data_IF_499127915553
#
_entry.id   IF_499127915553
#
_cell.length_a   1.000
_cell.length_b   1.000
_cell.length_c   1.000
_cell.angle_alpha   90.00
_cell.angle_beta   90.00
_cell.angle_gamma   90.00
#
_symmetry.space_group_name_H-M   'P 1'
#
loop_
_entity.id
_entity.type
_entity.pdbx_description
1 polymer ?
#
# COMPACT_ATOMS: atom_id res chain seq x y z
N UNK A 1 -0.85 -25.58 12.88
CA UNK A 1 -0.76 -26.55 13.67
C UNK A 1 -1.42 -27.76 13.19
N UNK A 2 -0.89 -29.38 12.75
CA UNK A 2 -1.38 -30.24 12.73
C UNK A 2 -2.83 -30.60 11.93
N UNK A 3 -2.45 -31.77 11.05
CA UNK A 3 -1.95 -33.19 11.18
C UNK A 3 -2.29 -33.73 9.59
N UNK A 4 -2.22 -34.11 8.10
CA UNK A 4 -1.66 -35.51 8.42
C UNK A 4 -2.37 -36.54 7.90
N UNK A 5 -2.59 -36.63 6.46
CA UNK A 5 -2.89 -37.93 5.62
C UNK A 5 -2.05 -38.72 6.45
N UNK A 6 -3.16 -39.89 6.67
CA UNK A 6 -2.60 -41.51 6.62
C UNK A 6 -3.11 -42.15 5.73
N UNK A 7 -2.44 -43.18 4.85
CA UNK A 7 -2.69 -43.69 4.07
C UNK A 7 -1.68 -45.24 4.75
N UNK A 8 -2.61 -46.25 4.64
CA UNK A 8 -2.00 -47.62 5.60
C UNK A 8 -3.27 -48.44 4.90
N UNK A 9 -2.83 -49.59 4.27
CA UNK A 9 -1.73 -50.47 3.97
C UNK A 9 -1.55 -51.83 4.56
N UNK A 10 -1.86 -53.07 3.94
CA UNK A 10 -2.02 -54.12 4.03
C UNK A 10 -1.09 -54.81 4.69
N UNK A 11 -1.33 -55.96 5.14
CA UNK A 11 -0.79 -57.09 5.53
C UNK A 11 -1.71 -58.11 6.48
N UNK A 12 -2.25 -59.15 5.84
CA UNK A 12 -1.36 -60.36 6.26
C UNK A 12 -0.43 -60.71 6.76
N UNK A 13 -0.24 -61.67 7.95
CA UNK A 13 -1.03 -63.41 7.59
C UNK A 13 -1.71 -63.62 9.04
N UNK A 14 -2.31 -64.86 9.49
CA UNK A 14 -2.25 -66.11 9.62
C UNK A 14 -3.38 -66.96 9.87
N UNK A 15 -3.35 -68.44 9.36
CA UNK A 15 -4.60 -69.26 9.09
C UNK A 15 -4.75 -69.85 10.41
N UNK A 16 -5.68 -70.46 10.79
CA UNK A 16 -6.41 -71.26 11.40
C UNK A 16 -7.39 -72.36 11.12
N UNK A 17 -6.98 -73.53 10.55
CA UNK A 17 -7.93 -74.92 9.93
C UNK A 17 -8.71 -75.03 11.08
N UNK A 18 -9.86 -75.29 11.31
CA UNK A 18 -10.64 -76.04 11.87
C UNK A 18 -11.75 -76.49 10.98
N UNK A 19 -11.66 -77.65 10.36
CA UNK A 19 -12.53 -78.31 9.79
C UNK A 19 -14.02 -78.87 10.76
N UNK A 20 -14.78 -79.11 9.93
CA UNK A 20 -16.12 -79.96 10.22
C UNK A 20 -17.43 -78.99 11.40
N UNK A 21 -18.21 -78.76 10.23
CA UNK A 21 -19.30 -79.69 10.35
C UNK A 21 -20.40 -79.13 9.21
N UNK A 22 -21.08 -79.38 8.54
CA UNK A 22 -22.23 -79.49 7.37
C UNK A 22 -22.93 -78.35 7.66
N UNK A 23 -22.75 -77.31 7.02
CA UNK A 23 -24.76 -76.92 6.35
C UNK A 23 -24.25 -76.00 5.01
N UNK A 24 -24.38 -76.52 3.53
CA UNK A 24 -24.77 -75.72 2.39
C UNK A 24 -25.69 -75.31 2.82
N UNK A 25 -25.90 -73.82 3.27
CA UNK A 25 -26.77 -72.59 3.29
C UNK A 25 -26.70 -71.99 1.88
N UNK A 26 -27.53 -72.51 0.56
CA UNK A 26 -27.51 -71.91 -0.31
C UNK A 26 -27.94 -70.54 0.20
N UNK A 27 -27.58 -69.62 -0.60
CA UNK A 27 -27.70 -68.31 -0.39
C UNK A 27 -28.63 -67.64 -1.66
N UNK A 28 -29.55 -68.61 -1.42
CA UNK A 28 -31.03 -67.47 -2.28
C UNK A 28 -30.70 -66.36 -2.29
N UNK A 29 -30.49 -65.78 -3.39
CA UNK A 29 -30.99 -64.30 -3.85
C UNK A 29 -32.15 -64.25 -3.73
N UNK A 30 -32.48 -63.93 -2.65
CA UNK A 30 -33.73 -63.53 -3.17
C UNK A 30 -34.38 -62.50 -3.48
N UNK A 31 -35.01 -62.84 -4.80
CA UNK A 31 -35.57 -61.92 -5.63
C UNK A 31 -36.12 -60.70 -5.26
N UNK A 32 -35.84 -59.46 -4.90
CA UNK A 32 -36.68 -58.53 -4.68
C UNK A 32 -38.18 -58.44 -5.21
N UNK A 33 -39.12 -58.36 -4.31
CA UNK A 33 -40.12 -58.29 -4.72
C UNK A 33 -40.24 -57.03 -5.20
N UNK A 34 -41.40 -56.53 -6.53
CA UNK A 34 -41.89 -55.58 -7.02
C UNK A 34 -42.54 -54.37 -6.02
N UNK A 35 -42.93 -54.82 -4.85
CA UNK A 35 -42.51 -53.89 -3.78
C UNK A 35 -41.46 -53.36 -3.22
N UNK A 36 -40.49 -54.64 -2.99
CA UNK A 36 -39.18 -53.81 -2.41
C UNK A 36 -38.32 -53.21 -3.44
N UNK A 37 -38.73 -53.60 -4.53
CA UNK A 37 -37.90 -52.68 -5.96
C UNK A 37 -38.67 -51.03 -5.68
N UNK A 38 -39.99 -50.80 -5.99
CA UNK A 38 -40.51 -49.96 -5.71
C UNK A 38 -40.23 -49.02 -4.63
N UNK A 39 -40.25 -49.19 -3.47
CA UNK A 39 -39.75 -48.78 -2.26
C UNK A 39 -37.89 -48.20 -2.48
N UNK A 40 -37.08 -48.90 -2.67
CA UNK A 40 -36.15 -48.68 -2.97
C UNK A 40 -35.64 -47.86 -4.15
N UNK A 41 -36.38 -47.52 -5.13
CA UNK A 41 -36.26 -46.59 -5.81
C UNK A 41 -37.03 -45.74 -5.50
N UNK A 42 -37.42 -45.10 -5.10
CA UNK A 42 -38.76 -44.23 -4.05
C UNK A 42 -37.73 -43.38 -2.98
N UNK A 43 -36.76 -44.22 -2.25
CA UNK A 43 -35.82 -44.06 -1.27
C UNK A 43 -34.39 -43.57 -2.16
N UNK A 44 -33.70 -43.91 -3.49
CA UNK A 44 -32.60 -43.20 -3.49
C UNK A 44 -33.65 -42.43 -4.47
N UNK A 45 -34.69 -41.66 -4.66
CA UNK A 45 -34.77 -40.23 -5.32
C UNK A 45 -34.54 -39.54 -4.61
N UNK A 46 -35.22 -39.84 -3.42
CA UNK A 46 -35.92 -39.02 -1.97
C UNK A 46 -33.96 -38.44 -1.54
N UNK A 47 -33.09 -39.73 -1.58
CA UNK A 47 -32.02 -39.58 -0.96
C UNK A 47 -31.31 -38.21 -1.50
N UNK A 48 -31.53 -38.70 -3.28
CA UNK A 48 -30.88 -37.58 -4.24
C UNK A 48 -31.20 -36.42 -3.96
N UNK A 49 -32.73 -36.38 -3.57
CA UNK A 49 -33.34 -34.77 -3.83
C UNK A 49 -32.58 -33.91 -2.32
N UNK A 50 -32.40 -35.18 -1.65
CA UNK A 50 -32.24 -34.81 0.03
C UNK A 50 -30.37 -34.08 0.01
N UNK A 51 -29.61 -34.72 -0.59
CA UNK A 51 -28.22 -34.67 -1.11
C UNK A 51 -28.31 -33.41 -2.38
N UNK A 52 -29.30 -33.00 -2.88
CA UNK A 52 -29.17 -31.77 -3.78
C UNK A 52 -29.75 -30.76 -2.77
N UNK A 53 -30.75 -30.66 -1.81
CA UNK A 53 -31.24 -29.70 -1.30
C UNK A 53 -30.29 -29.58 -0.37
N UNK A 54 -28.99 -29.98 0.17
CA UNK A 54 -28.11 -29.73 1.11
C UNK A 54 -26.69 -29.08 0.25
N UNK A 55 -26.85 -29.64 -1.11
CA UNK A 55 -25.65 -28.92 -1.51
C UNK A 55 -26.00 -27.78 -2.32
N UNK A 56 -27.10 -27.59 -2.29
CA UNK A 56 -27.83 -26.17 -2.96
C UNK A 56 -27.63 -25.09 -1.93
N UNK A 57 -27.91 -25.72 -0.28
CA UNK A 57 -28.25 -24.84 1.30
C UNK A 57 -26.75 -24.66 0.86
N UNK A 58 -25.49 -25.50 0.47
CA UNK A 58 -24.47 -25.15 1.16
C UNK A 58 -23.72 -24.18 0.06
N UNK A 59 -23.54 -24.11 -0.98
CA UNK A 59 -23.59 -23.12 -2.00
C UNK A 59 -24.17 -21.60 -2.26
N UNK A 60 -25.39 -22.07 -1.57
CA UNK A 60 -26.18 -20.26 -1.13
C UNK A 60 -25.43 -19.79 0.00
N UNK A 61 -25.17 -20.87 1.16
CA UNK A 61 -23.99 -20.12 2.08
C UNK A 61 -22.84 -19.66 2.04
N UNK A 62 -21.95 -20.40 0.88
CA UNK A 62 -20.75 -20.03 0.53
C UNK A 62 -21.02 -18.58 -0.65
N UNK A 63 -21.90 -18.69 -1.46
CA UNK A 63 -22.11 -17.41 -2.14
C UNK A 63 -22.36 -16.02 -1.29
N UNK A 64 -22.98 -16.21 0.08
CA UNK A 64 -23.65 -15.51 1.12
C UNK A 64 -22.34 -15.01 1.90
N UNK A 65 -21.84 -15.72 2.07
CA UNK A 65 -19.94 -15.72 2.52
C UNK A 65 -19.01 -14.62 1.88
N UNK A 66 -18.94 -15.34 0.83
CA UNK A 66 -18.17 -14.92 -0.34
C UNK A 66 -18.64 -13.29 -0.53
N UNK A 67 -19.92 -13.07 -0.60
CA UNK A 67 -20.53 -11.78 -0.91
C UNK A 67 -20.09 -10.79 -0.10
N UNK A 68 -20.12 -11.72 1.60
CA UNK A 68 -20.15 -10.67 2.63
C UNK A 68 -18.28 -10.53 2.56
N UNK A 69 -17.77 -11.30 2.45
CA UNK A 69 -15.94 -11.28 2.15
C UNK A 69 -15.84 -10.17 1.22
N UNK A 70 -16.23 -9.66 -0.30
CA UNK A 70 -16.26 -9.13 -0.68
C UNK A 70 -16.74 -7.68 -0.56
N UNK A 71 -17.59 -7.80 0.44
CA UNK A 71 -18.39 -6.16 0.84
C UNK A 71 -16.86 -5.74 2.27
N UNK A 72 -16.59 -6.52 2.87
CA UNK A 72 -15.95 -6.17 3.87
C UNK A 72 -14.49 -5.77 2.72
N UNK A 73 -14.22 -6.63 2.09
CA UNK A 73 -12.87 -6.28 1.34
C UNK A 73 -12.97 -5.07 0.26
N UNK A 74 -14.24 -4.27 -0.29
CA UNK A 74 -14.65 -3.48 -0.72
C UNK A 74 -14.07 -1.96 0.48
N UNK A 75 -14.78 -2.23 1.40
CA UNK A 75 -14.93 -1.46 2.65
C UNK A 75 -14.01 -0.80 2.91
N UNK A 76 -13.03 -2.26 3.17
CA UNK A 76 -11.67 -1.73 3.42
C UNK A 76 -10.67 -0.85 2.23
N UNK A 77 -11.33 -1.49 1.02
CA UNK A 77 -10.41 -0.74 -0.01
C UNK A 77 -10.73 1.08 0.10
N UNK A 78 -12.41 1.17 0.42
CA UNK A 78 -12.31 2.57 0.48
C UNK A 78 -11.53 3.33 1.63
N UNK A 79 -11.06 2.69 2.71
CA UNK A 79 -11.12 3.16 4.23
C UNK A 79 -9.25 2.40 4.24
N UNK A 80 -8.82 2.07 2.70
CA UNK A 80 -7.73 1.49 3.43
C UNK A 80 -6.42 3.28 2.95
N UNK A 81 -5.92 3.45 4.06
CA UNK A 81 -5.10 4.35 4.02
C UNK A 81 -3.73 4.11 2.87
N UNK A 82 -3.78 3.25 2.67
CA UNK A 82 -2.17 3.16 1.79
C UNK A 82 -3.03 3.20 0.25
N UNK A 83 -3.97 3.76 0.04
CA UNK A 83 -5.01 3.94 -1.26
C UNK A 83 -3.72 4.81 -1.92
N UNK A 84 -4.05 5.20 -2.90
CA UNK A 84 -3.81 6.39 -3.94
C UNK A 84 -4.34 7.32 -3.74
N UNK A 85 -5.45 7.20 -2.91
CA UNK A 85 -6.74 8.35 -2.48
C UNK A 85 -7.01 8.40 -1.19
N UNK A 86 -6.04 7.78 -0.06
CA UNK A 86 -5.86 7.48 1.04
C UNK A 86 -5.12 9.40 1.53
N UNK A 87 -5.53 9.03 2.94
CA UNK A 87 -5.41 11.03 3.34
C UNK A 87 -3.71 11.13 3.60
N UNK A 88 -2.76 10.30 3.60
CA UNK A 88 -1.42 10.62 3.59
C UNK A 88 -1.08 11.26 1.96
N UNK A 89 -1.59 10.08 0.69
CA UNK A 89 -0.86 10.64 -0.24
C UNK A 89 -1.87 12.34 -0.57
N UNK A 90 -2.97 12.61 0.10
CA UNK A 90 -3.30 13.61 -0.45
C UNK A 90 -2.83 14.92 0.27
N UNK A 91 -2.43 14.39 1.64
CA UNK A 91 -1.45 15.48 2.48
C UNK A 91 -0.55 16.25 1.74
N UNK A 92 0.06 15.02 1.38
CA UNK A 92 1.69 14.62 0.77
C UNK A 92 1.31 15.98 -0.60
N UNK A 93 0.06 15.65 -1.39
CA UNK A 93 -0.15 16.21 -3.26
C UNK A 93 -0.59 17.56 -2.70
N UNK A 94 -1.06 18.09 -1.17
CA UNK A 94 -1.80 19.34 -1.15
C UNK A 94 -0.08 20.14 -0.50
N UNK A 95 0.41 19.69 0.24
CA UNK A 95 1.72 20.06 0.31
C UNK A 95 2.66 20.54 -1.00
N UNK A 96 2.90 19.83 -1.84
CA UNK A 96 4.09 19.92 -2.90
C UNK A 96 2.76 21.02 -3.79
N UNK A 97 1.70 20.86 -3.67
CA UNK A 97 0.45 22.08 -4.71
C UNK A 97 0.91 23.48 -4.27
N UNK A 98 0.93 23.37 -2.55
CA UNK A 98 0.99 24.55 -2.13
C UNK A 98 2.15 25.41 -1.76
N UNK A 99 3.02 24.87 -2.34
CA UNK A 99 4.48 25.01 -2.30
C UNK A 99 5.65 25.08 -4.12
N UNK A 100 4.31 24.84 -4.68
CA UNK A 100 4.74 24.74 -6.01
C UNK A 100 5.66 25.80 -6.89
N UNK A 101 5.34 27.34 -6.08
CA UNK A 101 6.21 28.62 -6.82
C UNK A 101 7.12 28.49 -5.47
N UNK A 102 7.52 27.95 -4.16
CA UNK A 102 7.95 28.52 -3.24
C UNK A 102 6.93 29.55 -2.21
N UNK A 103 7.81 29.99 -1.59
CA UNK A 103 7.40 31.03 -0.67
C UNK A 103 7.34 32.86 -1.20
N UNK A 104 7.12 33.44 -1.84
CA UNK A 104 7.04 34.77 -1.44
C UNK A 104 6.77 35.66 -0.96
N UNK A 105 8.26 35.89 0.31
CA UNK A 105 8.24 36.64 1.82
C UNK A 105 6.82 36.88 2.19
N UNK A 106 7.14 36.23 3.53
CA UNK A 106 6.26 36.57 4.46
C UNK A 106 4.61 36.66 4.55
N UNK A 107 4.48 36.66 3.83
CA UNK A 107 2.77 36.33 3.13
C UNK A 107 2.58 34.95 3.49
N UNK A 108 3.41 33.99 3.70
CA UNK A 108 3.06 32.37 3.18
C UNK A 108 1.91 32.16 4.25
N UNK A 109 1.02 32.59 4.88
CA UNK A 109 -0.11 32.38 6.27
C UNK A 109 -0.79 31.11 6.03
N UNK A 110 -0.75 30.76 4.43
CA UNK A 110 -1.30 29.60 4.68
C UNK A 110 -0.47 28.50 4.52
N UNK A 111 0.64 28.79 3.98
CA UNK A 111 1.95 27.48 4.09
C UNK A 111 1.70 27.11 5.28
N UNK A 112 2.07 28.33 6.19
CA UNK A 112 2.02 27.69 7.89
C UNK A 112 1.29 27.19 8.58
N UNK A 113 -0.33 28.36 8.02
CA UNK A 113 -1.43 27.27 8.86
C UNK A 113 -1.50 25.98 8.19
N UNK A 114 -1.04 25.53 7.03
CA UNK A 114 -0.98 24.15 6.63
C UNK A 114 0.35 23.48 6.96
N UNK A 115 1.29 23.73 7.22
CA UNK A 115 2.39 23.07 8.00
C UNK A 115 2.05 22.87 9.56
N UNK A 116 1.62 23.99 10.33
CA UNK A 116 0.90 24.01 11.72
C UNK A 116 0.21 22.75 12.08
N UNK A 117 -0.82 22.66 11.21
CA UNK A 117 -1.87 21.47 10.96
C UNK A 117 -2.03 20.16 10.75
N UNK A 118 -1.08 20.24 9.52
CA UNK A 118 -0.66 18.78 8.71
C UNK A 118 0.32 18.18 9.31
N UNK A 119 1.60 18.65 10.01
CA UNK A 119 3.51 18.32 10.07
C UNK A 119 3.13 18.06 11.76
N UNK A 120 3.92 17.46 11.88
CA UNK A 120 4.59 17.27 13.30
C UNK A 120 5.16 18.07 14.49
N UNK A 121 5.31 18.87 15.46
CA UNK A 121 5.91 19.78 15.61
C UNK A 121 7.28 19.06 15.41
N UNK A 122 7.68 18.20 15.81
CA UNK A 122 9.07 17.36 15.85
C UNK A 122 9.31 17.24 14.27
N UNK A 123 8.84 17.18 12.97
CA UNK A 123 9.75 17.22 11.71
C UNK A 123 10.51 17.64 11.46
N UNK A 124 11.44 16.23 11.09
CA UNK A 124 12.91 16.60 10.26
C UNK A 124 12.46 16.95 9.06
N UNK A 125 13.49 17.80 8.89
CA UNK A 125 14.03 18.17 6.91
C UNK A 125 15.65 18.44 7.04
N UNK A 126 15.94 17.31 6.70
CA UNK A 126 17.35 17.42 6.52
C UNK A 126 18.30 17.70 7.94
N UNK A 127 18.81 18.86 8.39
CA UNK A 127 19.28 18.74 9.64
C UNK A 127 18.37 19.93 10.52
N UNK A 128 17.03 20.20 9.80
CA UNK A 128 16.24 21.27 10.28
C UNK A 128 14.83 20.24 11.27
N UNK A 129 14.88 21.13 12.34
CA UNK A 129 13.65 20.39 13.04
C UNK A 129 12.34 21.68 13.18
N UNK A 130 11.21 20.95 12.90
CA UNK A 130 9.75 21.85 13.11
C UNK A 130 9.34 22.11 11.90
N UNK A 131 8.04 22.67 11.55
CA UNK A 131 7.38 23.25 10.77
C UNK A 131 8.21 24.74 10.36
N UNK A 132 8.34 25.51 11.41
CA UNK A 132 8.89 27.05 11.01
C UNK A 132 10.38 26.48 10.40
N UNK A 133 11.07 25.73 10.71
CA UNK A 133 12.52 25.52 9.93
C UNK A 133 12.00 25.14 8.94
N UNK A 134 11.20 24.10 8.30
CA UNK A 134 10.71 24.41 7.00
C UNK A 134 10.29 25.71 6.24
N UNK A 135 9.33 26.06 6.99
CA UNK A 135 8.99 27.56 6.25
C UNK A 135 10.02 28.50 6.15
N UNK A 136 11.02 28.91 7.00
CA UNK A 136 12.44 29.30 6.65
C UNK A 136 13.31 29.07 5.67
N UNK A 137 13.44 27.64 5.71
CA UNK A 137 14.10 26.99 4.39
C UNK A 137 13.06 27.06 2.86
N UNK A 138 12.19 27.40 2.78
CA UNK A 138 11.23 27.27 1.50
C UNK A 138 11.51 28.93 1.45
N UNK A 139 11.52 29.93 2.16
CA UNK A 139 11.45 31.37 2.19
C UNK A 139 12.67 31.39 1.83
N UNK A 140 13.95 30.85 2.01
CA UNK A 140 15.60 31.15 1.56
C UNK A 140 15.35 30.00 0.09
N UNK A 141 14.79 29.20 -0.48
CA UNK A 141 14.81 28.78 -1.63
C UNK A 141 14.30 29.65 -2.47
N UNK A 142 13.29 29.73 -2.13
CA UNK A 142 12.74 30.97 -2.98
C UNK A 142 13.25 32.00 -3.11
N UNK A 143 14.10 32.90 -2.19
CA UNK A 143 14.57 34.32 -2.36
C UNK A 143 16.30 34.32 -3.03
N UNK A 144 16.77 32.60 -3.15
CA UNK A 144 18.34 32.11 -3.68
C UNK A 144 18.10 32.03 -5.38
N UNK A 145 16.90 32.01 -5.49
CA UNK A 145 17.34 31.77 -7.03
C UNK A 145 15.85 32.77 -7.93
N UNK A 146 16.45 32.79 -8.67
CA UNK A 146 15.49 33.82 -9.48
C UNK A 146 14.05 33.52 -9.62
N UNK A 147 13.90 32.19 -9.99
CA UNK A 147 12.62 31.36 -10.50
C UNK A 147 13.00 30.04 -9.80
N UNK A 148 11.67 29.85 -9.61
CA UNK A 148 11.73 28.47 -8.75
C UNK A 148 10.05 27.73 -8.89
N UNK A 149 10.02 26.51 -9.29
CA UNK A 149 8.66 25.59 -9.69
C UNK A 149 9.10 24.24 -9.44
N UNK A 150 8.14 23.47 -8.55
CA UNK A 150 8.38 22.31 -7.58
C UNK A 150 7.44 21.22 -8.52
N UNK A 151 7.78 20.25 -9.51
CA UNK A 151 6.48 19.65 -10.22
C UNK A 151 6.63 18.01 -9.30
N UNK A 152 5.28 17.81 -8.90
CA UNK A 152 5.55 16.32 -8.56
C UNK A 152 5.59 14.97 -9.68
N UNK A 153 6.70 14.38 -9.59
CA UNK A 153 7.39 13.23 -10.97
C UNK A 153 6.46 11.71 -10.64
N UNK A 154 6.48 11.70 -9.44
CA UNK A 154 5.48 10.28 -8.65
C UNK A 154 5.36 10.61 -7.55
N UNK A 155 4.17 9.19 -7.20
CA UNK A 155 3.80 9.59 -5.69
C UNK A 155 3.83 7.62 -5.54
N UNK A 156 4.39 7.22 -4.55
CA UNK A 156 4.32 6.04 -4.10
C UNK A 156 3.85 5.88 -2.83
N UNK A 157 2.84 4.67 -2.26
CA UNK A 157 3.09 4.31 -1.06
C UNK A 157 3.09 3.04 -0.40
N UNK A 158 3.93 2.72 0.66
CA UNK A 158 4.46 1.66 0.57
C UNK A 158 4.15 1.62 2.62
N UNK A 159 4.81 0.20 2.82
CA UNK A 159 4.20 0.40 4.38
C UNK A 159 3.07 -0.57 4.89
N UNK A 160 2.63 -0.58 6.49
CA UNK A 160 1.93 -1.19 6.85
C UNK A 160 0.33 -0.47 6.79
N UNK A 161 -0.95 -0.52 6.90
CA UNK A 161 -1.76 0.18 7.05
C UNK A 161 -2.06 0.85 8.38
N UNK A 162 -1.44 0.48 9.35
CA UNK A 162 -0.98 1.23 11.00
C UNK A 162 -0.06 2.37 10.52
N UNK A 163 0.66 2.40 9.35
CA UNK A 163 2.09 3.28 9.14
C UNK A 163 2.19 3.22 8.04
N UNK A 164 0.75 4.14 7.16
CA UNK A 164 1.84 4.11 5.71
C UNK A 164 3.30 5.07 5.78
N UNK A 165 3.82 4.87 4.69
CA UNK A 165 5.22 6.04 4.53
C UNK A 165 4.70 5.94 2.87
N UNK A 166 4.15 7.74 2.58
CA UNK A 166 4.34 7.83 1.32
C UNK A 166 5.88 8.56 0.87
N UNK A 167 5.78 7.88 -0.24
CA UNK A 167 7.28 8.84 -1.22
C UNK A 167 6.74 9.40 -2.17
N UNK A 168 7.30 10.90 -2.27
CA UNK A 168 7.12 11.53 -3.67
C UNK A 168 8.58 11.86 -3.94
N UNK A 169 8.19 11.53 -5.41
CA UNK A 169 9.67 12.04 -6.13
C UNK A 169 8.76 13.78 -6.64
N UNK A 170 9.91 14.54 -6.93
CA UNK A 170 9.50 15.67 -7.76
C UNK A 170 10.54 16.66 -7.97
N UNK A 171 10.51 17.18 -9.09
CA UNK A 171 11.61 17.68 -9.79
C UNK A 171 11.60 19.45 -9.12
N UNK A 172 12.74 20.01 -8.86
CA UNK A 172 12.76 21.36 -8.14
C UNK A 172 13.40 22.00 -9.84
N UNK A 173 12.50 22.62 -10.22
CA UNK A 173 13.28 23.73 -11.80
C UNK A 173 13.41 25.07 -10.91
N UNK A 174 14.67 25.43 -10.90
CA UNK A 174 15.17 26.75 -10.73
C UNK A 174 15.90 27.38 -11.55
N UNK A 175 15.50 28.86 -11.70
CA UNK A 175 16.68 29.80 -12.57
C UNK A 175 17.91 30.01 -11.49
N UNK A 176 18.99 30.29 -11.82
CA UNK A 176 20.32 30.81 -11.12
C UNK A 176 20.38 32.18 -11.32
N UNK A 177 20.66 32.56 -10.19
CA UNK A 177 21.07 34.18 -9.83
C UNK A 177 22.35 34.29 -9.89
N UNK A 178 23.06 35.12 -9.00
CA UNK A 178 23.76 35.70 -8.51
C UNK A 178 23.38 34.84 -7.05
N UNK A 179 22.58 35.36 -6.43
CA UNK A 179 22.43 34.66 -5.02
C UNK A 179 22.16 33.54 -4.89
N UNK A 180 22.05 32.62 -5.80
CA UNK A 180 22.22 31.07 -5.77
C UNK A 180 23.70 30.65 -5.77
N UNK A 181 24.85 31.87 -6.13
CA UNK A 181 26.44 30.67 -6.08
C UNK A 181 26.65 31.44 -4.60
N UNK A 182 26.26 32.51 -4.27
CA UNK A 182 26.39 32.94 -2.79
C UNK A 182 26.07 32.29 -1.74
N UNK A 183 24.51 32.06 -1.97
CA UNK A 183 23.55 31.15 -0.82
C UNK A 183 23.86 29.50 -0.41
N UNK A 184 24.51 29.13 -2.56
CA UNK A 184 24.22 27.43 -1.88
C UNK A 184 24.86 27.01 -2.34
N UNK A 185 26.25 27.88 -3.51
CA UNK A 185 27.63 27.16 -3.82
C UNK A 185 28.64 28.24 -3.78
N UNK A 186 28.55 28.57 -2.16
CA UNK A 186 29.46 29.85 -2.14
C UNK A 186 31.07 29.29 -2.56
N UNK A 187 31.45 28.30 -2.28
CA UNK A 187 33.09 28.04 -2.74
C UNK A 187 33.22 27.85 -4.57
N UNK A 188 31.79 27.80 -5.13
CA UNK A 188 31.76 28.89 -6.41
C UNK A 188 31.76 29.69 -6.85
N UNK A 189 31.28 30.71 -6.26
CA UNK A 189 30.93 31.86 -6.28
C UNK A 189 32.11 33.19 -6.67
N UNK A 190 33.18 32.83 -6.37
CA UNK A 190 34.73 33.61 -6.60
C UNK A 190 34.88 33.45 -8.48
N UNK A 191 34.23 32.23 -8.85
CA UNK A 191 34.29 31.52 -10.21
C UNK A 191 33.07 32.46 -11.32
N UNK A 192 33.79 33.37 -11.34
CA UNK A 192 33.24 34.24 -12.52
C UNK A 192 32.82 33.40 -13.96
N UNK A 193 33.69 32.91 -14.01
CA UNK A 193 33.64 31.60 -15.62
C UNK A 193 32.61 30.91 -15.40
N UNK A 194 32.13 29.97 -14.02
CA UNK A 194 30.96 28.95 -14.16
C UNK A 194 29.81 29.91 -13.74
N UNK A 195 30.06 31.02 -12.73
CA UNK A 195 28.76 31.89 -12.45
C UNK A 195 28.12 32.39 -13.53
N UNK A 196 28.82 32.90 -14.54
CA UNK A 196 28.01 34.05 -16.03
C UNK A 196 27.42 32.34 -16.70
N UNK A 197 28.25 31.44 -16.54
CA UNK A 197 27.79 30.17 -17.24
C UNK A 197 26.48 29.68 -16.60
N UNK A 198 26.08 30.22 -16.00
CA UNK A 198 24.70 29.37 -14.98
C UNK A 198 23.35 30.24 -14.77
N UNK A 199 24.04 31.60 -14.42
CA UNK A 199 23.25 32.82 -14.23
C UNK A 199 22.02 32.86 -15.48
N UNK A 200 21.10 32.91 -15.22
CA UNK A 200 19.81 32.87 -16.29
C UNK A 200 19.26 31.78 -17.00
N UNK A 201 19.90 30.51 -16.45
CA UNK A 201 19.84 29.22 -16.79
C UNK A 201 19.00 28.64 -16.26
N UNK A 202 18.40 27.87 -16.63
CA UNK A 202 17.32 26.86 -15.80
C UNK A 202 17.73 25.26 -15.30
N UNK A 203 18.07 25.12 -14.00
CA UNK A 203 18.87 23.98 -13.73
C UNK A 203 17.71 22.90 -12.93
N UNK A 204 17.54 21.56 -13.11
CA UNK A 204 16.67 20.85 -12.24
C UNK A 204 17.38 20.30 -10.72
N UNK A 205 16.61 20.14 -9.82
CA UNK A 205 16.94 19.00 -9.00
C UNK A 205 16.11 17.82 -8.62
N UNK A 206 16.74 16.82 -8.38
CA UNK A 206 15.69 15.30 -8.66
C UNK A 206 15.64 15.11 -6.40
N UNK A 207 14.19 15.45 -6.48
CA UNK A 207 14.29 15.44 -4.70
C UNK A 207 13.48 13.79 -4.78
N UNK A 208 13.66 13.46 -3.57
CA UNK A 208 12.52 12.31 -3.33
C UNK A 208 12.19 12.75 -1.48
N UNK A 209 11.28 13.04 -1.34
CA UNK A 209 10.39 13.44 0.26
C UNK A 209 9.65 12.26 0.62
N UNK A 210 10.22 11.56 1.38
CA UNK A 210 9.28 10.46 1.99
C UNK A 210 8.42 11.02 3.33
N UNK A 211 7.60 10.64 3.05
CA UNK A 211 6.17 11.30 4.79
C UNK A 211 5.72 10.23 5.37
N UNK A 212 5.80 9.96 6.82
CA UNK A 212 5.08 9.09 7.83
C UNK A 212 4.55 9.55 8.38
N UNK A 213 3.56 8.68 9.16
CA UNK A 213 3.09 8.99 10.28
C UNK A 213 2.84 8.86 11.53
N UNK A 214 3.38 10.09 12.56
CA UNK A 214 4.27 9.50 13.65
C UNK A 214 2.82 9.49 14.64
N UNK A 215 2.92 8.52 15.16
CA UNK A 215 1.33 7.53 15.99
C UNK A 215 1.27 8.51 17.44
N UNK A 216 2.58 9.23 17.76
CA UNK A 216 2.90 10.05 19.05
C UNK A 216 1.50 10.83 19.62
N UNK A 217 0.59 11.51 18.35
CA UNK A 217 -0.25 12.73 18.65
C UNK A 217 -1.23 12.33 17.51
N UNK A 218 -2.02 11.19 17.46
CA UNK A 218 -3.68 11.45 17.38
C UNK A 218 -4.41 11.27 15.74
N UNK A 219 -3.18 12.73 14.86
CA UNK A 219 -3.43 13.51 13.70
C UNK A 219 -2.60 13.85 12.63
N UNK A 220 -1.54 13.68 13.00
CA UNK A 220 -0.52 14.49 12.43
C UNK A 220 0.76 13.57 12.02
N UNK A 221 1.09 14.05 10.59
CA UNK A 221 2.22 13.13 10.03
C UNK A 221 3.35 14.15 9.32
N UNK A 222 4.46 13.87 9.82
CA UNK A 222 5.68 13.40 8.71
C UNK A 222 6.84 13.79 9.25
N UNK A 223 7.95 12.94 9.02
CA UNK A 223 9.51 13.93 8.75
C UNK A 223 9.51 13.61 7.18
N UNK A 224 10.11 14.38 6.68
CA UNK A 224 10.68 14.93 5.42
C UNK A 224 11.89 14.47 5.01
N UNK A 225 12.73 13.53 4.90
CA UNK A 225 13.95 13.04 4.73
C UNK A 225 13.95 13.66 3.08
N UNK A 226 14.06 15.18 2.81
CA UNK A 226 14.51 15.34 1.36
C UNK A 226 16.06 14.97 1.37
N UNK A 227 16.50 13.76 0.07
CA UNK A 227 17.78 13.48 -0.38
C UNK A 227 18.09 14.17 -1.26
N UNK A 228 18.03 15.68 -1.80
CA UNK A 228 19.13 16.06 -2.87
C UNK A 228 20.12 15.49 -3.56
N UNK A 229 19.82 14.74 -4.44
CA UNK A 229 21.15 14.13 -4.93
C UNK A 229 20.85 14.90 -6.11
N UNK A 230 21.78 16.11 -5.62
CA UNK A 230 21.94 17.61 -7.16
C UNK A 230 22.86 16.63 -8.14
N UNK A 231 22.35 15.69 -9.27
CA UNK A 231 22.55 15.57 -10.23
C UNK A 231 22.68 16.68 -11.50
N UNK A 232 23.26 17.70 -11.34
CA UNK A 232 22.87 18.79 -12.54
C UNK A 232 23.08 18.06 -13.63
N UNK A 233 21.90 17.42 -14.75
CA UNK A 233 22.01 17.03 -16.01
C UNK A 233 21.98 18.13 -16.94
N UNK A 234 22.19 18.73 -17.43
CA UNK A 234 22.41 19.54 -18.59
C UNK A 234 22.09 19.25 -19.45
N UNK A 235 21.02 19.68 -20.46
CA UNK A 235 20.98 19.24 -21.92
C UNK A 235 21.69 19.74 -22.31
N UNK A 236 22.86 19.82 -23.56
CA UNK A 236 23.67 19.96 -24.03
C UNK A 236 22.49 20.49 -25.45
#
# INVERSE_FOLDING_TARGET
MMRGLKNSGLSSEEEHENDDDASCAVIVKRSKTNSERGRAFRARRKKYEDDLMTIVDSLRQEVADLGFLRSVRADKVLCSRNSMNGSPVRLAREYFALFERGIPSVRGTKQRAFLENAMDPEVQFGEASGPESLLDQWVRYTSYHARMNVVVVGVEVSGDEENPLVTVRSDLHVVFSRETFVNVFPHAADNEELVNKFIGREVVYHGVNRFHRCQRLGHRAVDATGSDSGRVQTRG
#
